data_IF_335839886561
#
_entry.id   IF_335839886561
#
_cell.length_a   1.000
_cell.length_b   1.000
_cell.length_c   1.000
_cell.angle_alpha   90.00
_cell.angle_beta   90.00
_cell.angle_gamma   90.00
#
_symmetry.space_group_name_H-M   'P 1'
#
loop_
_entity.id
_entity.type
_entity.pdbx_description
1 polymer ?
#
# COMPACT_ATOMS: atom_id res chain seq x y z
N UNK A 1 11.61 50.30 -48.99
CA UNK A 1 11.40 50.47 -47.77
C UNK A 1 9.99 49.81 -47.53
N UNK A 2 9.13 49.83 -47.82
CA UNK A 2 7.78 48.72 -48.54
C UNK A 2 7.83 46.93 -48.19
N UNK A 3 9.15 46.53 -48.83
CA UNK A 3 9.06 45.24 -48.93
C UNK A 3 9.61 44.88 -47.22
N UNK A 4 10.50 45.78 -46.48
CA UNK A 4 10.60 45.38 -45.23
C UNK A 4 9.84 45.59 -44.29
N UNK A 5 8.71 46.61 -44.85
CA UNK A 5 7.97 46.71 -43.66
C UNK A 5 6.93 45.77 -43.80
N UNK A 6 6.38 45.21 -45.10
CA UNK A 6 5.81 44.07 -45.19
C UNK A 6 6.03 42.75 -44.71
N UNK A 7 7.79 42.59 -44.80
CA UNK A 7 8.20 40.91 -43.77
C UNK A 7 8.35 41.41 -42.14
N UNK A 8 8.09 42.29 -42.01
CA UNK A 8 7.89 42.90 -40.36
C UNK A 8 6.67 42.72 -40.33
N UNK A 9 5.74 43.14 -41.05
CA UNK A 9 4.06 42.60 -40.31
C UNK A 9 3.84 41.21 -40.52
N UNK A 10 4.47 40.33 -41.48
CA UNK A 10 4.12 38.96 -41.88
C UNK A 10 4.78 37.95 -40.65
N UNK A 11 5.67 38.81 -40.44
CA UNK A 11 6.95 38.04 -38.89
C UNK A 11 5.91 38.36 -37.67
N UNK A 12 5.21 39.43 -37.36
CA UNK A 12 4.67 39.76 -36.29
C UNK A 12 3.36 38.75 -36.53
N UNK A 13 2.59 38.36 -37.63
CA UNK A 13 1.51 37.71 -37.74
C UNK A 13 1.95 36.63 -37.46
N UNK A 14 3.05 35.89 -37.69
CA UNK A 14 3.54 34.48 -38.00
C UNK A 14 3.59 34.20 -35.87
N UNK A 15 4.33 35.37 -35.54
CA UNK A 15 4.07 35.26 -33.76
C UNK A 15 2.99 35.55 -32.90
N UNK A 16 1.90 36.17 -33.54
CA UNK A 16 0.98 35.89 -33.17
C UNK A 16 0.03 34.52 -33.33
N UNK A 17 -0.06 34.20 -34.28
CA UNK A 17 -0.63 32.95 -34.57
C UNK A 17 -0.09 31.66 -34.11
N UNK A 18 1.69 31.73 -33.56
CA UNK A 18 2.04 30.85 -32.62
C UNK A 18 1.82 30.80 -31.47
N UNK A 19 1.30 32.22 -30.64
CA UNK A 19 1.47 32.46 -29.82
C UNK A 19 0.04 31.82 -29.43
N UNK A 20 -1.14 32.12 -29.93
CA UNK A 20 -2.64 31.88 -30.47
C UNK A 20 -2.79 30.25 -30.06
N UNK A 21 -1.23 29.68 -31.49
CA UNK A 21 -1.63 28.03 -31.23
C UNK A 21 -0.96 27.17 -29.96
N UNK A 22 -0.36 27.63 -29.43
CA UNK A 22 0.61 27.85 -27.61
C UNK A 22 -0.66 27.56 -26.98
N UNK A 23 -1.37 28.86 -27.08
CA UNK A 23 -2.60 29.11 -26.08
C UNK A 23 -3.06 27.94 -26.27
N UNK A 24 -3.73 27.31 -27.34
CA UNK A 24 -4.66 26.38 -27.36
C UNK A 24 -4.51 25.27 -26.69
N UNK A 25 -3.25 24.67 -27.24
CA UNK A 25 -2.26 23.53 -27.18
C UNK A 25 -2.67 23.13 -25.43
N UNK A 26 -2.10 24.29 -24.78
CA UNK A 26 -2.22 24.44 -23.30
C UNK A 26 -3.69 24.26 -22.76
N UNK A 27 -4.89 24.87 -23.58
CA UNK A 27 -5.71 24.83 -23.16
C UNK A 27 -6.46 23.45 -22.97
N UNK A 28 -6.44 23.02 -24.06
CA UNK A 28 -6.55 21.32 -24.47
C UNK A 28 -6.03 20.41 -23.37
N UNK A 29 -4.78 20.56 -23.13
CA UNK A 29 -4.16 19.64 -22.27
C UNK A 29 -4.67 20.06 -20.72
N UNK A 30 -5.16 21.15 -20.23
CA UNK A 30 -6.01 21.17 -19.11
C UNK A 30 -6.90 20.73 -19.42
N UNK A 31 -8.14 20.72 -20.32
CA UNK A 31 -9.24 20.17 -20.04
C UNK A 31 -9.00 18.72 -20.15
N UNK A 32 -8.22 18.28 -20.83
CA UNK A 32 -7.97 16.61 -20.78
C UNK A 32 -7.50 16.34 -19.62
N UNK A 33 -6.87 16.86 -19.03
CA UNK A 33 -6.38 16.72 -17.58
C UNK A 33 -7.70 16.67 -16.36
N UNK A 34 -8.68 17.62 -16.63
CA UNK A 34 -10.06 17.89 -15.71
C UNK A 34 -10.59 16.67 -15.87
N UNK A 35 -10.87 16.19 -17.49
CA UNK A 35 -11.55 15.17 -17.60
C UNK A 35 -10.74 13.57 -17.14
N UNK A 36 -10.01 13.80 -17.17
CA UNK A 36 -9.45 12.48 -16.44
C UNK A 36 -9.81 12.07 -14.89
N UNK A 37 -9.03 13.46 -14.36
CA UNK A 37 -9.54 13.61 -13.26
C UNK A 37 -10.82 13.07 -12.77
N UNK A 38 -11.89 14.16 -13.20
CA UNK A 38 -13.24 13.62 -13.42
C UNK A 38 -13.76 11.69 -13.56
N UNK A 39 -13.04 11.48 -14.89
CA UNK A 39 -13.38 10.20 -15.05
C UNK A 39 -12.64 9.06 -14.05
N UNK A 40 -11.55 9.70 -13.46
CA UNK A 40 -10.79 8.73 -12.00
C UNK A 40 -12.01 8.51 -11.26
N UNK A 41 -12.43 9.91 -10.59
CA UNK A 41 -13.55 10.10 -9.61
C UNK A 41 -14.79 9.10 -9.29
N UNK A 42 -15.00 9.44 -10.83
CA UNK A 42 -16.36 8.88 -11.01
C UNK A 42 -16.85 7.44 -10.77
N UNK A 43 -15.31 6.68 -11.89
CA UNK A 43 -14.73 5.12 -11.74
C UNK A 43 -14.61 5.02 -10.02
N UNK A 44 -13.95 5.47 -8.92
CA UNK A 44 -13.77 5.77 -7.65
C UNK A 44 -14.95 5.87 -6.97
N UNK A 45 -15.85 6.67 -7.40
CA UNK A 45 -17.30 6.70 -6.59
C UNK A 45 -18.28 5.11 -7.29
N UNK A 46 -18.01 5.43 -8.30
CA UNK A 46 -18.69 3.75 -8.71
C UNK A 46 -18.22 2.02 -8.55
N UNK A 47 -17.26 2.31 -8.58
CA UNK A 47 -16.33 1.47 -7.59
C UNK A 47 -16.43 1.10 -6.05
N UNK A 48 -17.05 2.38 -5.08
CA UNK A 48 -16.84 2.13 -3.90
C UNK A 48 -18.69 1.92 -4.13
N UNK A 49 -19.19 2.32 -4.94
CA UNK A 49 -20.62 2.41 -4.47
C UNK A 49 -20.79 0.88 -4.83
N UNK A 50 -20.29 0.10 -6.20
CA UNK A 50 -20.61 -1.07 -6.53
C UNK A 50 -20.03 -1.99 -5.06
N UNK A 51 -19.24 -1.63 -4.27
CA UNK A 51 -18.04 -2.77 -3.49
C UNK A 51 -19.17 -2.83 -2.01
N UNK A 52 -19.51 -1.52 -1.74
CA UNK A 52 -20.78 -0.94 -0.48
C UNK A 52 -22.18 -2.11 -0.67
N UNK A 53 -22.84 -2.07 -2.29
CA UNK A 53 -23.47 -3.42 -2.41
C UNK A 53 -23.07 -4.26 -2.39
N UNK A 54 -22.07 -4.49 -2.88
CA UNK A 54 -21.26 -6.46 -2.86
C UNK A 54 -21.36 -6.45 -1.62
N UNK A 55 -20.60 -5.84 -1.01
CA UNK A 55 -20.46 -6.09 0.84
C UNK A 55 -21.79 -6.38 1.37
N UNK A 56 -22.96 -5.51 0.80
CA UNK A 56 -24.10 -5.44 1.46
C UNK A 56 -24.55 -7.21 1.22
N UNK A 57 -24.91 -7.83 -0.34
CA UNK A 57 -24.72 -9.06 -0.84
C UNK A 57 -23.63 -10.42 0.18
N UNK A 58 -22.65 -9.81 0.28
CA UNK A 58 -20.95 -10.84 0.70
C UNK A 58 -21.75 -10.44 2.34
N UNK A 59 -22.53 -9.33 3.07
CA UNK A 59 -22.86 -9.85 4.54
C UNK A 59 -24.28 -10.99 4.18
N UNK A 60 -24.87 -11.18 3.98
CA UNK A 60 -25.79 -12.25 3.57
C UNK A 60 -25.72 -13.30 3.48
N UNK A 61 -24.00 -13.75 2.75
CA UNK A 61 -23.49 -14.96 2.90
C UNK A 61 -22.47 -15.27 3.70
N UNK A 62 -22.63 -15.72 4.99
CA UNK A 62 -22.28 -15.79 5.92
C UNK A 62 -20.91 -16.44 5.63
N UNK A 63 -19.86 -16.27 5.33
CA UNK A 63 -18.32 -16.84 5.43
C UNK A 63 -18.05 -16.96 5.92
N UNK A 64 -18.54 -18.84 5.33
CA UNK A 64 -17.54 -20.05 7.15
C UNK A 64 -16.72 -19.79 7.44
N UNK A 65 -17.36 -19.15 8.84
CA UNK A 65 -16.81 -18.70 9.99
C UNK A 65 -14.52 -19.86 9.98
N UNK A 66 -15.68 -21.30 9.80
CA UNK A 66 -14.64 -22.34 9.47
C UNK A 66 -13.06 -22.50 8.74
N UNK A 67 -13.50 -21.55 7.35
CA UNK A 67 -12.39 -21.61 6.50
C UNK A 67 -11.38 -20.69 7.19
N UNK A 68 -11.64 -19.36 7.49
CA UNK A 68 -10.62 -18.33 8.97
C UNK A 68 -9.24 -18.77 9.10
N UNK A 69 -10.29 -19.82 10.71
CA UNK A 69 -9.53 -19.91 11.77
C UNK A 69 -8.31 -21.38 11.02
N UNK A 70 -8.97 -21.75 9.50
CA UNK A 70 -8.40 -22.92 9.51
C UNK A 70 -6.77 -22.12 8.89
N UNK A 71 -7.43 -21.44 8.19
CA UNK A 71 -6.01 -20.46 7.09
C UNK A 71 -4.84 -19.98 8.20
N UNK A 72 -5.31 -19.31 9.11
CA UNK A 72 -4.80 -18.46 9.95
C UNK A 72 -3.56 -19.89 10.66
N UNK A 73 -4.24 -20.90 11.26
CA UNK A 73 -3.42 -22.43 11.75
C UNK A 73 -3.21 -22.57 11.20
N UNK A 74 -2.87 -23.21 9.75
CA UNK A 74 -2.02 -23.03 8.74
C UNK A 74 -0.61 -22.50 8.85
N UNK A 75 -1.09 -20.80 8.34
CA UNK A 75 0.49 -20.13 8.48
C UNK A 75 1.03 -20.00 10.14
N UNK A 76 0.53 -20.34 10.78
CA UNK A 76 1.00 -20.50 11.91
C UNK A 76 2.14 -21.69 12.78
N UNK A 77 1.35 -22.73 11.95
CA UNK A 77 2.11 -24.30 11.96
C UNK A 77 3.55 -24.26 10.62
N UNK A 78 2.93 -23.53 9.64
CA UNK A 78 4.72 -23.48 8.49
C UNK A 78 5.16 -22.64 8.97
N UNK A 79 5.10 -21.52 9.89
CA UNK A 79 6.21 -20.64 10.90
C UNK A 79 7.32 -21.52 11.52
N UNK A 80 7.25 -22.85 11.95
CA UNK A 80 7.73 -23.45 12.62
C UNK A 80 9.04 -23.99 11.89
N UNK A 81 8.45 -24.78 10.72
CA UNK A 81 9.10 -25.65 9.11
C UNK A 81 9.90 -24.52 8.24
N UNK A 82 9.65 -23.28 8.22
CA UNK A 82 9.94 -22.35 7.35
C UNK A 82 11.19 -21.65 7.42
N UNK A 83 11.34 -21.03 8.54
CA UNK A 83 12.09 -19.96 9.24
C UNK A 83 13.19 -20.54 10.88
N UNK A 84 14.49 -20.44 9.78
CA UNK A 84 15.49 -20.78 10.64
C UNK A 84 15.38 -19.31 11.61
N UNK A 85 14.58 -18.46 11.96
CA UNK A 85 14.83 -17.15 12.91
C UNK A 85 16.64 -17.02 13.97
N UNK A 86 17.56 -16.55 13.05
CA UNK A 86 18.29 -16.26 13.80
C UNK A 86 17.75 -15.07 14.63
N UNK A 87 17.41 -14.89 15.73
CA UNK A 87 17.05 -13.97 16.90
C UNK A 87 18.00 -12.72 16.94
N UNK A 88 18.11 -11.81 15.66
CA UNK A 88 19.27 -11.01 16.16
C UNK A 88 18.99 -9.95 16.82
N UNK A 89 17.88 -8.89 16.54
CA UNK A 89 16.68 -8.21 17.01
C UNK A 89 15.75 -8.14 17.69
N UNK A 90 15.96 -7.14 18.90
CA UNK A 90 14.43 -6.99 19.48
C UNK A 90 14.01 -5.41 19.70
N UNK A 91 13.17 -5.28 19.16
CA UNK A 91 12.42 -3.82 19.63
C UNK A 91 11.93 -3.38 20.96
N UNK A 92 12.17 -2.17 21.01
CA UNK A 92 11.73 -1.47 23.08
C UNK A 92 10.08 -1.06 22.86
N UNK A 93 9.64 -1.25 21.84
CA UNK A 93 8.37 -1.05 22.07
C UNK A 93 7.27 -1.73 21.53
N UNK A 94 5.94 -1.93 22.21
CA UNK A 94 4.99 -2.66 21.47
C UNK A 94 4.14 -2.08 20.38
N UNK A 95 3.72 -2.71 19.37
CA UNK A 95 4.17 -2.36 17.77
C UNK A 95 2.75 -3.56 17.57
N UNK A 96 1.23 -3.10 17.92
CA UNK A 96 0.37 -3.67 16.90
C UNK A 96 0.37 -3.83 15.60
N UNK A 97 0.83 -4.80 14.68
CA UNK A 97 1.12 -5.28 13.20
C UNK A 97 -0.45 -5.60 12.65
N UNK A 98 -0.81 -4.91 11.70
CA UNK A 98 -2.45 -5.77 10.82
C UNK A 98 -1.26 -6.40 9.35
N UNK A 99 -1.06 -7.31 9.28
CA UNK A 99 -0.76 -7.74 8.22
C UNK A 99 -1.93 -8.35 6.86
N UNK A 100 -1.91 -7.84 5.75
CA UNK A 100 -2.87 -8.13 4.74
C UNK A 100 -1.78 -9.05 3.61
N UNK A 101 -2.10 -10.34 3.40
CA UNK A 101 -1.49 -11.12 2.23
C UNK A 101 -2.43 -12.39 2.47
N UNK A 102 -2.48 -13.01 0.76
CA UNK A 102 -3.21 -14.45 0.81
C UNK A 102 -2.06 -15.00 0.83
N UNK A 103 -0.83 -14.86 0.13
CA UNK A 103 -0.28 -16.63 0.15
C UNK A 103 0.68 -16.54 1.42
N UNK A 104 0.51 -17.65 1.52
CA UNK A 104 0.28 -18.41 3.16
C UNK A 104 2.06 -18.52 3.65
N UNK A 105 2.84 -18.41 2.33
CA UNK A 105 4.56 -18.60 2.59
C UNK A 105 4.88 -17.31 3.22
N UNK A 106 4.60 -16.15 2.23
CA UNK A 106 4.94 -14.85 2.32
C UNK A 106 4.28 -14.48 4.01
N UNK A 107 3.22 -14.59 4.36
CA UNK A 107 2.35 -14.54 5.80
C UNK A 107 3.34 -15.07 6.65
N UNK A 108 3.62 -16.42 6.78
CA UNK A 108 3.96 -17.15 7.62
C UNK A 108 5.88 -16.81 7.96
N UNK A 109 6.50 -16.38 6.46
CA UNK A 109 7.84 -15.34 6.59
C UNK A 109 7.96 -14.46 7.17
N UNK A 110 6.66 -13.31 7.21
CA UNK A 110 6.11 -11.89 7.70
C UNK A 110 6.36 -11.98 9.35
N UNK A 111 5.12 -12.90 9.46
CA UNK A 111 4.60 -12.95 11.12
C UNK A 111 5.93 -13.71 11.98
N UNK A 112 6.58 -14.65 11.41
CA UNK A 112 7.97 -15.25 12.14
C UNK A 112 9.07 -13.85 12.69
N UNK A 113 9.23 -13.44 11.08
CA UNK A 113 10.09 -11.89 10.99
C UNK A 113 9.49 -11.50 12.43
N UNK A 114 8.58 -10.81 12.06
CA UNK A 114 7.79 -9.61 12.85
C UNK A 114 7.93 -10.02 14.27
N UNK A 115 7.23 -11.37 14.56
CA UNK A 115 7.00 -11.78 16.52
C UNK A 115 8.40 -11.82 17.01
N UNK A 116 9.37 -12.40 15.89
CA UNK A 116 10.67 -12.64 16.34
C UNK A 116 11.47 -11.38 16.97
N UNK A 117 10.91 -10.14 16.44
CA UNK A 117 11.60 -9.10 16.96
C UNK A 117 10.43 -8.44 18.34
N UNK A 118 9.56 -9.11 18.28
CA UNK A 118 8.66 -8.07 19.91
C UNK A 118 7.36 -7.43 18.78
N UNK A 119 6.98 -7.39 17.95
CA UNK A 119 5.97 -7.13 17.31
C UNK A 119 4.75 -8.58 17.70
N UNK A 120 3.56 -7.84 17.86
CA UNK A 120 2.04 -8.07 17.90
C UNK A 120 1.59 -8.08 16.65
N UNK A 121 1.27 -9.25 15.80
CA UNK A 121 0.78 -9.19 14.62
C UNK A 121 -0.34 -9.96 14.48
N UNK A 122 -1.21 -9.17 13.95
CA UNK A 122 -2.43 -10.09 12.97
C UNK A 122 -2.78 -9.88 12.06
N UNK A 123 -3.55 -10.95 11.45
CA UNK A 123 -3.56 -11.82 9.78
C UNK A 123 -4.63 -11.34 9.33
N UNK A 124 -4.50 -10.85 8.27
CA UNK A 124 -5.91 -10.80 7.18
C UNK A 124 -5.25 -11.28 5.75
N UNK A 125 -6.28 -12.10 5.29
CA UNK A 125 -6.05 -12.72 3.94
C UNK A 125 -6.72 -11.60 2.57
N UNK A 126 -7.12 -10.66 3.14
CA UNK A 126 -7.58 -9.68 1.73
C UNK A 126 -7.51 -8.42 2.48
N UNK A 127 -7.49 -7.30 1.66
CA UNK A 127 -7.79 -5.68 2.00
C UNK A 127 -8.95 -5.83 2.47
N UNK A 128 -10.17 -6.59 2.12
CA UNK A 128 -11.74 -6.73 3.02
C UNK A 128 -12.07 -6.69 4.16
N UNK A 129 -10.54 -8.34 4.95
CA UNK A 129 -10.74 -8.73 5.86
C UNK A 129 -10.40 -7.61 6.73
N UNK A 130 -9.09 -6.72 6.13
CA UNK A 130 -8.27 -5.45 7.16
C UNK A 130 -9.53 -4.65 7.20
N UNK A 131 -10.41 -3.90 6.20
CA UNK A 131 -11.58 -3.51 6.53
C UNK A 131 -12.46 -3.48 7.40
N UNK A 132 -12.67 -4.77 7.44
CA UNK A 132 -13.92 -5.60 8.42
C UNK A 132 -13.38 -5.42 9.60
N UNK A 133 -11.82 -5.78 10.17
CA UNK A 133 -11.21 -5.92 11.33
C UNK A 133 -10.98 -4.14 12.03
N UNK A 134 -10.82 -3.07 11.41
CA UNK A 134 -10.82 -2.39 11.01
C UNK A 134 -12.14 -1.47 11.75
N UNK A 135 -13.63 -1.85 11.11
CA UNK A 135 -14.54 -1.48 11.60
C UNK A 135 -15.16 -1.85 12.56
N UNK A 136 -14.95 -3.29 13.05
CA UNK A 136 -15.12 -3.99 14.00
C UNK A 136 -14.59 -3.27 15.55
N UNK A 137 -13.72 -1.91 15.19
CA UNK A 137 -13.00 -1.18 16.54
C UNK A 137 -11.62 -1.83 16.46
N UNK A 138 -10.99 -2.61 16.24
CA UNK A 138 -9.50 -3.41 16.18
C UNK A 138 -8.67 -2.17 16.42
N UNK A 139 -7.73 -2.16 17.14
CA UNK A 139 -6.65 -1.04 17.22
C UNK A 139 -5.41 -1.58 16.25
N UNK A 140 -4.62 -1.08 15.42
CA UNK A 140 -3.18 -1.47 14.94
C UNK A 140 -2.36 -0.41 14.99
N UNK A 141 -0.84 -0.03 15.06
CA UNK A 141 -0.32 0.87 14.86
C UNK A 141 0.09 1.15 13.44
N UNK A 142 0.26 -0.40 12.79
CA UNK A 142 0.42 -0.22 11.42
C UNK A 142 -0.39 -1.26 10.89
N UNK A 143 -0.57 -0.81 9.53
CA UNK A 143 -1.00 -1.98 8.27
C UNK A 143 0.28 -2.17 7.24
N UNK A 144 0.33 -3.59 7.55
CA UNK A 144 1.56 -4.30 5.76
C UNK A 144 0.33 -4.51 5.08
N UNK A 145 0.49 -4.60 3.94
CA UNK A 145 -0.21 -4.91 3.02
C UNK A 145 0.33 -5.39 1.68
N UNK A 146 -0.02 -6.76 1.26
CA UNK A 146 0.20 -6.82 -0.32
C UNK A 146 -0.11 -6.15 -0.99
N UNK A 147 0.53 -5.47 -1.88
CA UNK A 147 0.29 -4.76 -3.68
C UNK A 147 -0.86 -5.39 -4.30
N UNK A 148 -0.45 -6.84 -4.09
CA UNK A 148 -1.86 -7.49 -4.98
C UNK A 148 -2.31 -8.59 -4.33
N UNK A 149 -3.99 -8.42 -4.39
CA UNK A 149 -4.40 -9.69 -3.82
C UNK A 149 -5.10 -10.24 -5.16
N UNK A 150 -5.37 -11.89 -4.90
CA UNK A 150 -5.52 -12.88 -5.87
C UNK A 150 -7.01 -12.37 -6.05
N UNK A 151 -7.05 -12.37 -7.70
CA UNK A 151 -9.20 -12.82 -8.14
C UNK A 151 -9.37 -11.18 -8.16
N UNK A 152 -8.68 -10.07 -8.58
CA UNK A 152 -9.22 -8.89 -9.00
C UNK A 152 -9.96 -8.18 -7.78
N UNK A 153 -10.15 -8.70 -6.75
CA UNK A 153 -10.33 -7.77 -4.91
C UNK A 153 -9.41 -6.99 -4.47
N UNK A 154 -10.05 -5.68 -4.91
CA UNK A 154 -8.93 -4.19 -3.92
C UNK A 154 -7.91 -4.57 -3.97
N UNK A 155 -6.73 -4.40 -4.85
CA UNK A 155 -5.34 -3.97 -4.68
C UNK A 155 -4.75 -3.04 -3.35
N UNK A 156 -3.18 -3.45 -3.18
CA UNK A 156 -3.28 -2.49 -1.87
C UNK A 156 -3.27 -1.15 -2.21
N UNK A 157 -2.99 -0.17 -3.62
CA UNK A 157 -3.66 1.17 -3.87
C UNK A 157 -4.70 1.23 -3.18
N UNK A 158 -6.36 0.70 -4.09
CA UNK A 158 -7.49 0.69 -3.53
C UNK A 158 -7.39 0.68 -2.04
N UNK A 159 -6.91 -0.47 -1.58
CA UNK A 159 -7.20 -0.68 0.18
C UNK A 159 -6.15 0.75 0.50
N UNK A 160 -5.63 1.67 0.37
CA UNK A 160 -4.81 2.82 0.57
C UNK A 160 -6.04 4.13 0.82
N UNK A 161 -6.32 3.85 -0.66
CA UNK A 161 -7.45 4.61 -0.96
C UNK A 161 -8.77 4.67 0.02
N UNK A 162 -9.04 3.50 -0.07
CA UNK A 162 -11.15 3.54 0.97
C UNK A 162 -10.05 3.55 2.78
N UNK A 163 -9.28 3.37 3.09
CA UNK A 163 -8.66 3.80 4.21
C UNK A 163 -8.37 5.45 4.35
N UNK A 164 -7.78 5.72 3.84
CA UNK A 164 -8.05 7.44 3.78
C UNK A 164 -9.29 7.56 3.38
N UNK A 165 -10.08 7.48 2.77
CA UNK A 165 -11.44 8.00 2.50
C UNK A 165 -12.26 7.87 3.95
N UNK A 166 -12.10 6.72 4.64
CA UNK A 166 -12.20 6.47 5.62
C UNK A 166 -12.14 7.43 6.87
N UNK A 167 -10.65 8.20 6.29
CA UNK A 167 -10.29 9.23 7.55
C UNK A 167 -9.53 8.20 8.67
N UNK A 168 -9.05 6.94 8.38
CA UNK A 168 -8.08 5.62 8.73
C UNK A 168 -6.50 6.55 8.68
N UNK A 169 -5.81 6.53 9.81
CA UNK A 169 -4.47 7.50 9.63
C UNK A 169 -3.17 6.76 9.63
N UNK A 170 -4.04 5.42 10.48
CA UNK A 170 -2.78 4.49 10.27
C UNK A 170 -1.58 4.44 9.36
N UNK A 171 -0.38 4.87 9.49
CA UNK A 171 1.29 4.24 8.56
C UNK A 171 0.72 2.81 7.88
N UNK A 172 1.08 3.05 6.82
CA UNK A 172 0.86 1.66 5.58
C UNK A 172 2.16 1.34 5.13
N UNK A 173 2.49 0.39 4.73
CA UNK A 173 3.72 -0.24 4.35
C UNK A 173 3.11 -1.21 3.11
N UNK A 174 3.54 -1.57 2.12
CA UNK A 174 3.50 -1.93 1.37
C UNK A 174 4.15 -3.31 0.79
N UNK A 175 3.47 -3.92 0.86
CA UNK A 175 4.93 -5.81 0.84
C UNK A 175 4.87 -6.62 -0.50
N UNK A 176 6.03 -6.19 -1.04
CA UNK A 176 6.01 -6.58 -2.50
C UNK A 176 6.94 -7.44 -3.18
N UNK A 177 6.78 -8.43 -4.36
CA UNK A 177 8.01 -8.94 -5.05
C UNK A 177 9.05 -7.81 -5.90
N UNK A 178 8.38 -6.69 -5.83
CA UNK A 178 9.02 -5.96 -7.42
C UNK A 178 10.03 -4.96 -6.55
N UNK A 179 11.25 -5.19 -6.98
CA UNK A 179 11.90 -4.38 -6.51
C UNK A 179 12.21 -2.96 -7.40
N UNK A 180 12.92 -1.74 -6.62
CA UNK A 180 13.11 -0.81 -6.75
C UNK A 180 11.72 0.20 -7.08
N UNK A 181 10.71 0.36 -6.74
CA UNK A 181 9.08 0.56 -6.52
C UNK A 181 8.94 1.18 -5.41
N UNK A 182 10.06 1.91 -4.70
CA UNK A 182 9.96 2.82 -3.64
C UNK A 182 9.20 4.09 -3.64
N UNK A 183 10.18 5.19 -4.69
CA UNK A 183 9.79 6.13 -5.15
C UNK A 183 7.93 6.19 -5.74
N UNK A 184 8.22 4.90 -6.52
CA UNK A 184 6.48 4.77 -6.96
C UNK A 184 4.93 5.12 -5.98
N UNK A 185 5.77 3.57 -5.25
CA UNK A 185 4.45 3.39 -3.71
C UNK A 185 4.31 4.40 -2.43
N UNK A 186 5.33 5.21 -2.63
CA UNK A 186 5.56 6.40 -1.73
C UNK A 186 4.56 7.82 -2.68
N UNK A 187 4.95 7.61 -3.46
CA UNK A 187 4.46 8.60 -4.43
C UNK A 187 2.31 8.49 -4.50
N UNK A 188 2.20 7.35 -4.22
CA UNK A 188 0.87 6.73 -4.32
C UNK A 188 0.05 7.21 -2.48
N UNK A 189 0.60 7.39 -1.68
CA UNK A 189 0.67 7.29 -0.56
C UNK A 189 0.80 6.70 0.67
N UNK A 190 1.73 5.57 0.44
CA UNK A 190 2.26 4.86 1.36
C UNK A 190 3.24 5.02 2.24
N UNK A 191 3.02 4.80 3.34
CA UNK A 191 4.48 5.52 4.39
C UNK A 191 5.81 4.67 3.63
N UNK A 192 5.60 3.71 3.48
CA UNK A 192 7.04 3.03 3.16
C UNK A 192 6.55 1.78 2.40
N UNK A 193 7.50 1.22 2.13
CA UNK A 193 7.61 -0.21 0.95
C UNK A 193 8.73 -0.99 1.69
N UNK A 194 8.53 -2.40 1.48
CA UNK A 194 9.38 -3.50 1.44
C UNK A 194 9.21 -4.45 0.40
N UNK A 195 10.27 -5.41 0.48
CA UNK A 195 10.49 -6.63 -0.53
C UNK A 195 9.89 -7.86 0.20
N UNK A 196 9.34 -8.51 -0.54
CA UNK A 196 9.42 -10.39 -0.30
C UNK A 196 10.42 -10.75 -0.31
N UNK A 197 10.91 -11.70 0.57
CA UNK A 197 10.68 -11.80 1.71
C UNK A 197 11.17 -11.28 2.40
N UNK A 198 10.41 -11.13 3.44
CA UNK A 198 10.99 -10.29 5.22
C UNK A 198 12.52 -11.03 5.57
N UNK A 199 13.24 -10.10 6.12
CA UNK A 199 14.36 -10.42 7.07
C UNK A 199 14.32 -9.32 8.07
N UNK A 200 15.21 -9.48 8.97
CA UNK A 200 14.97 -8.61 10.23
C UNK A 200 16.01 -7.19 10.04
N UNK A 201 16.45 -7.20 9.12
CA UNK A 201 17.76 -5.99 8.70
C UNK A 201 16.97 -5.01 7.80
N UNK A 202 15.72 -5.67 7.10
CA UNK A 202 14.47 -4.91 6.44
C UNK A 202 13.87 -4.06 7.32
N UNK A 203 13.46 -4.86 7.67
CA UNK A 203 12.46 -4.43 9.28
C UNK A 203 12.89 -3.33 10.28
N UNK A 204 14.51 -3.32 10.67
CA UNK A 204 15.14 -2.37 11.03
C UNK A 204 15.38 -1.23 10.22
N UNK A 205 15.97 -1.62 8.73
CA UNK A 205 16.13 -0.45 8.30
C UNK A 205 14.55 0.84 7.93
N UNK A 206 13.07 -0.21 7.98
CA UNK A 206 12.16 0.65 7.78
C UNK A 206 11.52 1.03 8.52
N UNK A 207 11.01 0.38 9.64
CA UNK A 207 10.38 0.94 10.99
C UNK A 207 10.37 1.96 11.56
N UNK A 208 11.95 2.47 11.85
CA UNK A 208 12.61 3.75 12.74
C UNK A 208 11.92 4.99 11.25
N UNK A 209 11.73 4.68 10.42
CA UNK A 209 11.27 5.73 9.44
C UNK A 209 9.61 6.28 9.75
N UNK A 210 8.77 5.42 10.42
CA UNK A 210 7.30 5.27 10.57
C UNK A 210 7.54 6.08 12.37
N UNK A 211 8.21 5.24 13.14
CA UNK A 211 8.31 5.49 14.66
C UNK A 211 9.72 5.70 15.27
N UNK A 212 9.56 6.93 14.98
CA UNK A 212 10.87 8.38 15.39
C UNK A 212 11.58 7.26 17.04
N UNK A 213 10.64 7.06 17.73
CA UNK A 213 11.23 6.49 18.95
C UNK A 213 11.96 4.66 19.02
N UNK A 214 11.58 4.27 18.01
CA UNK A 214 11.63 3.09 18.22
C UNK A 214 13.34 2.12 17.88
N UNK A 215 13.88 1.62 19.00
CA UNK A 215 15.48 1.23 19.08
C UNK A 215 15.07 -0.01 18.91
N UNK A 216 15.82 -1.22 18.48
CA UNK A 216 16.61 -2.41 17.94
C UNK A 216 17.98 -2.41 18.94
N UNK A 217 17.09 -3.66 20.12
CA UNK A 217 18.34 -4.05 21.06
C UNK A 217 19.11 -5.36 19.83
N UNK A 218 20.36 -5.87 20.02
CA UNK A 218 20.75 -6.86 19.76
C UNK A 218 20.42 -8.34 21.00
N UNK A 219 20.15 -8.95 20.13
CA UNK A 219 20.30 -10.10 21.02
C UNK A 219 21.64 -10.89 21.41
N UNK A 220 22.45 -11.27 22.40
CA UNK A 220 23.45 -11.84 22.24
C UNK A 220 23.01 -13.19 21.95
N UNK A 221 23.36 -14.08 21.02
CA UNK A 221 23.49 -15.29 21.03
C UNK A 221 24.58 -16.06 22.11
N UNK A 222 23.39 -16.51 22.85
CA UNK A 222 24.20 -17.73 23.52
C UNK A 222 24.33 -19.12 22.95
N UNK A 223 25.63 -19.27 22.48
CA UNK A 223 26.50 -20.16 22.11
C UNK A 223 26.32 -20.83 23.35
N UNK A 224 25.40 -21.97 23.12
CA UNK A 224 25.31 -22.84 24.31
C UNK A 224 26.20 -24.15 23.86
N UNK A 225 27.51 -24.00 24.55
CA UNK A 225 28.99 -24.95 24.65
C UNK A 225 28.32 -26.19 24.18
#
# INVERSE_FOLDING_TARGET
MEELFLLGMFIIILIIVYIFLMFYQRKEEETEKIRKQQEYEELHTLNGRINFHRNQELSTYKLDEYKIGDWEKTVRKNMHSIVKVNNQYKINKEINVLIGDYDKISVSNSVCILESMGLSVTIAKSAIEIMERLNNGEKYDLIITNNIYDRGNCDGPQLLCELRNCNIKIPVIVLTVSHNKRAEFLSEGFNEYMTKLLDQEKVKEVLPRIFDDLKFTKIKSNKSA
#
